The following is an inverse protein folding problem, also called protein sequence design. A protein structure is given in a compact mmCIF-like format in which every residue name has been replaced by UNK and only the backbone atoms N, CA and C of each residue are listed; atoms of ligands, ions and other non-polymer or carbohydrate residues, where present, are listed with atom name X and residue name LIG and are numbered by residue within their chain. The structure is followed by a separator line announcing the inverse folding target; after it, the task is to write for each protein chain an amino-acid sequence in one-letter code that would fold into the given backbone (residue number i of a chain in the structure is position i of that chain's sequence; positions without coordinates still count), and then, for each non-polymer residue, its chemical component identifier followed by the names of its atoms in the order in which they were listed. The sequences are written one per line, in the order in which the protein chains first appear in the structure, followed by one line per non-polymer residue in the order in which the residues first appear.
data_IF_636391201860
#
_entry.id   IF_636391201860
#
_cell.length_a   1.000
_cell.length_b   1.000
_cell.length_c   1.000
_cell.angle_alpha   90.00
_cell.angle_beta   90.00
_cell.angle_gamma   90.00
#
_symmetry.space_group_name_H-M   'P 1'
#
loop_
_entity.id
_entity.type
_entity.pdbx_description
1 polymer ?
#
# COMPACT_ATOMS: atom_id res chain seq x y z
N UNK A 1 0.62 25.09 48.81
CA UNK A 1 -0.73 24.22 48.91
C UNK A 1 -0.67 23.43 50.46
N UNK A 2 -1.57 23.97 51.09
CA UNK A 2 -2.43 22.94 52.21
C UNK A 2 -2.84 22.04 51.76
N UNK A 3 -2.39 20.74 52.00
CA UNK A 3 -3.09 19.32 51.86
C UNK A 3 -4.11 19.32 53.27
N UNK A 4 -5.48 19.23 52.51
CA UNK A 4 -6.79 18.49 53.82
C UNK A 4 -6.27 17.05 53.52
N UNK A 5 -6.30 16.86 55.01
CA UNK A 5 -6.41 14.88 55.33
C UNK A 5 -7.31 15.03 56.50
N UNK A 6 -7.58 13.59 56.43
CA UNK A 6 -8.26 13.05 58.00
C UNK A 6 -7.38 12.04 58.70
N UNK A 7 -7.41 12.26 60.00
CA UNK A 7 -6.14 11.40 60.71
C UNK A 7 -7.28 9.80 61.11
N UNK A 8 -6.29 9.16 60.78
CA UNK A 8 -7.19 7.56 60.56
C UNK A 8 -6.59 6.82 61.78
N UNK A 9 -7.36 5.97 62.70
CA UNK A 9 -6.07 4.90 63.41
C UNK A 9 -5.65 3.77 63.19
N UNK A 10 -6.02 3.50 62.24
CA UNK A 10 -5.23 2.67 61.35
C UNK A 10 -4.92 2.87 59.66
N UNK A 11 -3.29 2.28 59.63
CA UNK A 11 -2.97 2.13 58.39
C UNK A 11 -3.29 1.34 57.49
N UNK A 12 -3.69 2.23 55.93
CA UNK A 12 -4.44 1.13 54.65
C UNK A 12 -3.57 1.36 53.73
N UNK A 13 -3.59 0.09 53.21
CA UNK A 13 -2.55 -0.08 52.24
C UNK A 13 -3.90 0.37 50.70
N UNK A 14 -4.04 1.47 50.45
CA UNK A 14 -4.68 2.01 49.44
C UNK A 14 -3.87 1.83 48.28
N UNK A 15 -3.86 1.19 46.89
CA UNK A 15 -3.26 0.85 45.73
C UNK A 15 -4.78 1.71 44.78
N UNK A 16 -4.49 3.43 44.16
CA UNK A 16 -5.44 3.81 43.71
C UNK A 16 -5.29 3.52 42.50
N UNK A 17 -5.97 2.39 41.57
CA UNK A 17 -5.92 2.24 39.75
C UNK A 17 -7.03 3.17 39.36
N UNK A 18 -6.47 3.89 39.10
CA UNK A 18 -7.39 4.88 38.13
C UNK A 18 -7.07 4.85 36.88
N UNK A 19 -7.90 3.86 36.60
CA UNK A 19 -7.77 3.89 34.75
C UNK A 19 -9.44 5.04 34.19
N UNK A 20 -8.87 5.96 34.14
CA UNK A 20 -9.93 6.44 33.18
C UNK A 20 -9.55 6.25 31.79
N UNK A 21 -10.49 5.89 30.97
CA UNK A 21 -10.63 5.28 29.81
C UNK A 21 -10.79 5.76 28.07
N UNK A 22 -10.83 7.32 28.70
CA UNK A 22 -10.41 8.55 27.41
C UNK A 22 -9.75 9.77 27.92
N UNK A 23 -8.36 9.36 27.15
CA UNK A 23 -7.54 10.58 26.42
C UNK A 23 -7.53 11.78 27.59
N UNK A 24 -7.14 11.14 29.45
CA UNK A 24 -6.61 12.64 29.95
C UNK A 24 -5.84 11.56 31.20
N UNK A 25 -4.57 11.17 31.06
CA UNK A 25 -3.71 10.82 32.39
C UNK A 25 -4.04 12.21 33.61
N UNK A 26 -4.45 12.30 34.70
CA UNK A 26 -4.98 13.32 35.27
C UNK A 26 -3.55 13.22 36.64
N UNK A 27 -2.77 13.64 36.46
CA UNK A 27 -1.30 13.13 37.34
C UNK A 27 -1.76 14.21 38.06
N UNK A 28 -2.58 12.65 39.60
CA UNK A 28 -2.12 13.91 40.92
C UNK A 28 -0.64 14.67 41.02
N UNK A 29 -0.40 15.81 41.15
CA UNK A 29 0.48 16.91 40.94
C UNK A 29 2.20 16.01 41.47
N UNK A 30 2.92 16.14 40.62
CA UNK A 30 4.44 15.81 41.51
C UNK A 30 4.65 16.64 42.07
N UNK A 31 4.35 17.48 43.23
CA UNK A 31 5.34 17.67 43.84
C UNK A 31 6.08 16.82 44.99
N UNK A 32 7.54 17.88 44.91
CA UNK A 32 9.02 16.82 45.60
C UNK A 32 8.39 16.92 47.70
N UNK A 33 7.00 17.27 47.61
CA UNK A 33 6.79 17.36 49.39
C UNK A 33 6.90 16.10 49.79
N UNK A 34 7.49 15.36 49.69
CA UNK A 34 8.09 13.91 50.74
C UNK A 34 7.35 14.37 52.10
N UNK A 35 6.39 13.82 52.44
CA UNK A 35 5.54 14.09 53.64
C UNK A 35 6.35 12.25 54.24
N UNK A 36 6.93 12.42 55.42
CA UNK A 36 7.68 11.40 55.97
C UNK A 36 7.08 9.95 56.08
N UNK A 37 6.21 10.22 56.94
CA UNK A 37 4.66 8.97 57.42
C UNK A 37 3.15 9.44 56.98
N UNK A 38 2.53 8.31 56.31
CA UNK A 38 1.54 8.09 55.67
C UNK A 38 -0.14 7.02 56.46
N UNK A 39 0.85 6.77 57.27
CA UNK A 39 0.63 5.61 58.28
C UNK A 39 -1.18 6.24 58.79
N UNK A 40 -1.62 7.47 59.40
CA UNK A 40 -2.88 7.56 59.76
C UNK A 40 -3.48 9.18 58.66
N UNK A 41 -2.96 8.84 57.57
CA UNK A 41 -3.43 10.02 56.96
C UNK A 41 -4.96 9.83 55.56
N UNK A 42 -6.10 10.05 55.89
CA UNK A 42 -6.66 9.88 54.05
C UNK A 42 -6.52 11.59 54.08
N UNK A 43 -6.40 11.15 52.17
CA UNK A 43 -6.23 12.19 51.62
C UNK A 43 -7.55 12.35 51.16
N UNK A 44 -8.15 13.68 51.78
CA UNK A 44 -9.07 14.18 50.79
C UNK A 44 -8.59 14.63 49.77
N UNK A 45 -9.35 13.68 48.34
CA UNK A 45 -9.67 13.93 46.73
C UNK A 45 -10.70 14.65 46.36
N UNK A 46 -10.62 15.47 45.74
CA UNK A 46 -11.38 16.59 44.82
C UNK A 46 -11.45 16.55 43.36
N UNK A 47 -12.03 15.14 43.17
CA UNK A 47 -12.35 15.39 41.56
C UNK A 47 -13.08 16.37 40.97
N UNK A 48 -12.29 17.57 40.20
CA UNK A 48 -13.24 18.25 39.29
C UNK A 48 -13.81 17.76 37.59
N UNK A 49 -14.69 17.53 37.49
CA UNK A 49 -15.57 17.25 36.15
C UNK A 49 -15.90 18.69 35.57
N UNK A 50 -15.09 19.01 34.79
CA UNK A 50 -15.96 19.87 33.74
C UNK A 50 -16.79 19.09 32.51
N UNK A 51 -18.18 19.05 32.85
CA UNK A 51 -18.72 18.72 31.62
C UNK A 51 -18.88 19.32 30.01
N UNK A 52 -18.39 18.97 29.49
CA UNK A 52 -18.21 19.37 27.90
C UNK A 52 -19.50 20.13 27.81
N UNK A 53 -19.63 21.36 27.30
CA UNK A 53 -21.12 22.15 27.09
C UNK A 53 -22.10 21.72 26.12
N UNK A 54 -22.89 21.24 26.67
CA UNK A 54 -23.74 20.38 25.87
C UNK A 54 -24.54 21.47 24.20
N UNK A 55 -24.42 21.00 23.27
CA UNK A 55 -25.14 21.57 22.03
C UNK A 55 -26.35 22.50 22.36
N UNK A 56 -26.00 23.43 22.07
CA UNK A 56 -27.67 24.52 21.72
C UNK A 56 -27.51 24.98 20.64
N UNK A 57 -28.84 25.03 20.03
CA UNK A 57 -29.50 25.70 18.46
C UNK A 57 -28.68 24.73 17.87
N UNK A 58 -28.68 25.40 16.56
CA UNK A 58 -28.00 24.91 14.87
C UNK A 58 -26.61 24.84 14.71
N UNK A 59 -25.79 23.23 14.92
CA UNK A 59 -24.44 23.48 15.13
C UNK A 59 -23.69 23.90 13.62
N UNK A 60 -22.83 24.22 13.86
CA UNK A 60 -21.83 24.62 12.69
C UNK A 60 -21.22 23.22 12.49
N UNK A 61 -21.67 23.15 10.89
CA UNK A 61 -20.97 21.56 10.42
C UNK A 61 -19.99 21.53 10.01
N UNK A 62 -19.37 22.60 9.20
CA UNK A 62 -17.49 22.96 9.17
C UNK A 62 -17.49 22.15 7.68
N UNK A 63 -16.12 22.12 7.54
CA UNK A 63 -15.67 21.41 6.23
C UNK A 63 -15.75 19.86 6.31
N UNK A 64 -15.78 19.43 5.00
CA UNK A 64 -15.82 18.08 5.21
C UNK A 64 -14.47 17.73 4.92
N UNK A 65 -13.33 16.46 5.21
CA UNK A 65 -11.89 16.48 4.46
C UNK A 65 -11.85 14.91 4.69
N UNK A 66 -11.24 14.50 3.54
CA UNK A 66 -10.60 13.22 3.42
C UNK A 66 -8.97 12.73 4.24
N UNK A 67 -8.83 11.96 3.92
CA UNK A 67 -7.44 11.54 4.57
C UNK A 67 -6.32 11.36 3.17
N UNK A 68 -6.86 11.43 1.89
CA UNK A 68 -6.43 11.58 0.93
C UNK A 68 -6.30 12.67 -0.44
N UNK A 69 -5.82 12.97 -0.27
CA UNK A 69 -5.49 14.46 -1.93
C UNK A 69 -5.23 13.32 -3.08
N UNK A 70 -6.14 13.56 -4.01
CA UNK A 70 -5.94 12.68 -5.66
C UNK A 70 -6.70 11.35 -5.66
N UNK A 71 -6.24 10.57 -7.02
CA UNK A 71 -7.28 9.38 -6.87
C UNK A 71 -6.55 8.22 -5.76
N UNK A 72 -7.21 7.37 -5.91
CA UNK A 72 -7.09 6.30 -4.59
C UNK A 72 -7.61 4.89 -5.90
N UNK A 73 -7.34 3.82 -5.66
CA UNK A 73 -7.75 2.73 -6.29
C UNK A 73 -8.91 1.76 -5.27
N UNK A 74 -9.90 1.20 -6.03
CA UNK A 74 -10.99 0.95 -5.07
C UNK A 74 -10.72 -0.21 -3.84
N UNK A 75 -11.58 0.31 -3.03
CA UNK A 75 -11.63 -0.39 -1.99
C UNK A 75 -10.36 0.13 -0.71
N UNK A 76 -9.73 1.30 -1.48
CA UNK A 76 -8.88 2.11 -0.21
C UNK A 76 -9.55 2.14 0.94
N UNK A 77 -9.00 2.32 2.03
CA UNK A 77 -9.30 3.01 2.91
C UNK A 77 -9.37 4.31 3.50
N UNK A 78 -10.43 5.26 3.47
CA UNK A 78 -10.56 6.79 3.45
C UNK A 78 -10.96 7.08 4.75
N UNK A 79 -10.59 7.54 5.91
CA UNK A 79 -10.90 8.10 6.94
C UNK A 79 -11.47 9.87 6.26
N UNK A 80 -12.55 9.76 6.68
CA UNK A 80 -13.57 10.97 6.75
C UNK A 80 -13.74 12.14 8.34
N UNK A 81 -13.66 13.11 8.08
CA UNK A 81 -13.15 14.14 9.43
C UNK A 81 -13.98 15.28 9.03
N UNK A 82 -14.41 16.46 9.69
CA UNK A 82 -14.58 17.32 9.95
C UNK A 82 -14.10 18.76 10.59
N UNK A 83 -13.38 19.59 9.66
CA UNK A 83 -12.42 21.08 10.81
C UNK A 83 -13.67 22.11 10.45
N UNK A 84 -13.79 22.54 11.57
CA UNK A 84 -14.22 24.07 11.89
C UNK A 84 -15.86 23.27 12.07
N UNK A 85 -15.84 22.58 12.69
CA UNK A 85 -17.34 21.94 12.76
C UNK A 85 -17.35 22.55 14.76
N UNK A 86 -18.70 22.60 15.22
CA UNK A 86 -18.85 22.83 16.43
C UNK A 86 -18.40 21.13 17.06
N UNK A 87 -17.80 21.67 18.56
CA UNK A 87 -17.12 20.77 19.54
C UNK A 87 -17.96 21.09 20.68
N UNK A 88 -19.30 20.40 21.04
CA UNK A 88 -19.89 19.74 22.23
C UNK A 88 -20.87 18.36 22.42
N UNK A 89 -20.73 18.78 23.69
CA UNK A 89 -21.86 17.02 24.21
C UNK A 89 -23.23 17.13 23.44
N UNK A 90 -23.43 15.81 23.06
CA UNK A 90 -24.75 15.89 22.41
C UNK A 90 -24.82 15.78 20.86
N UNK A 91 -24.16 16.04 20.52
CA UNK A 91 -23.95 16.28 19.04
C UNK A 91 -24.27 14.76 18.29
N UNK A 92 -25.10 14.56 16.98
CA UNK A 92 -24.60 13.43 16.58
C UNK A 92 -24.22 14.08 14.87
N UNK A 93 -23.31 12.82 14.15
CA UNK A 93 -23.04 13.29 13.06
C UNK A 93 -23.52 12.20 11.96
N UNK A 94 -24.18 11.96 11.17
CA UNK A 94 -24.54 11.44 9.93
C UNK A 94 -23.93 11.61 8.41
N UNK A 95 -22.75 10.80 8.58
CA UNK A 95 -22.02 11.07 7.46
C UNK A 95 -23.43 10.72 5.99
N UNK A 96 -22.77 11.03 4.55
CA UNK A 96 -24.19 11.00 3.68
C UNK A 96 -23.04 10.55 2.21
N UNK A 97 -23.40 10.18 1.51
CA UNK A 97 -22.66 10.07 -0.07
C UNK A 97 -23.80 10.21 -1.27
N UNK A 98 -23.40 11.02 -2.41
CA UNK A 98 -23.70 11.14 -3.42
C UNK A 98 -22.99 10.58 -4.54
N UNK A 99 -22.91 10.57 -5.70
CA UNK A 99 -22.11 10.36 -6.61
C UNK A 99 -21.79 11.72 -7.47
N UNK A 100 -22.79 12.59 -7.24
CA UNK A 100 -22.76 13.86 -7.76
C UNK A 100 -23.16 15.35 -6.54
N UNK A 101 -21.86 15.91 -6.99
CA UNK A 101 -22.17 17.13 -5.99
C UNK A 101 -23.12 18.05 -5.72
N UNK A 102 -24.13 17.80 -6.20
CA UNK A 102 -25.98 18.22 -6.22
C UNK A 102 -26.84 17.10 -6.10
N UNK A 103 -26.24 15.80 -5.82
CA UNK A 103 -26.63 15.05 -6.14
C UNK A 103 -27.78 14.97 -5.02
N UNK A 104 -28.74 13.56 -4.96
CA UNK A 104 -29.26 13.03 -3.84
C UNK A 104 -28.37 12.13 -2.84
N UNK A 105 -27.99 12.99 -1.87
CA UNK A 105 -27.35 11.84 -0.83
C UNK A 105 -27.90 11.18 -0.16
N UNK A 106 -27.55 9.82 0.35
CA UNK A 106 -27.86 8.92 0.98
C UNK A 106 -26.86 8.56 2.16
N UNK A 107 -27.54 8.48 3.03
CA UNK A 107 -27.05 7.84 4.82
C UNK A 107 -26.07 6.83 4.41
N UNK A 108 -24.78 7.20 4.87
CA UNK A 108 -23.58 5.95 4.96
C UNK A 108 -23.75 5.53 6.46
N UNK A 109 -24.56 3.98 6.83
CA UNK A 109 -24.98 3.41 7.99
C UNK A 109 -25.44 4.46 9.04
N UNK A 110 -25.16 4.42 10.37
CA UNK A 110 -26.14 4.86 11.21
C UNK A 110 -25.22 5.84 11.71
N UNK A 111 -26.12 6.96 12.17
CA UNK A 111 -25.42 8.44 12.84
C UNK A 111 -24.80 8.18 14.11
N UNK A 112 -23.51 8.65 14.00
CA UNK A 112 -22.29 8.02 14.84
C UNK A 112 -21.98 9.71 16.20
N UNK A 113 -21.74 9.50 17.32
CA UNK A 113 -21.25 10.10 18.34
C UNK A 113 -19.44 11.28 18.07
N UNK A 114 -19.17 10.48 17.07
CA UNK A 114 -17.96 11.03 16.64
C UNK A 114 -17.64 11.50 15.08
N UNK A 115 -17.33 12.42 14.75
CA UNK A 115 -17.04 12.95 13.02
C UNK A 115 -15.94 11.94 12.34
N UNK A 116 -15.22 11.27 13.05
CA UNK A 116 -14.62 10.72 12.21
C UNK A 116 -15.34 9.06 11.87
N UNK A 117 -15.03 9.40 10.22
CA UNK A 117 -15.85 7.53 9.71
C UNK A 117 -14.61 6.97 8.57
N UNK A 118 -14.11 5.54 9.13
CA UNK A 118 -13.46 4.88 7.65
C UNK A 118 -14.68 4.29 6.81
N UNK A 119 -14.54 4.78 6.15
CA UNK A 119 -15.14 4.28 4.33
C UNK A 119 -14.01 3.30 3.31
N UNK A 120 -14.78 2.51 2.79
CA UNK A 120 -13.77 2.01 1.43
C UNK A 120 -14.60 1.89 0.54
N UNK A 121 -14.32 3.23 -0.53
CA UNK A 121 -15.34 3.52 -1.69
C UNK A 121 -14.64 2.35 -2.83
N UNK A 122 -15.75 2.49 -3.34
CA UNK A 122 -16.00 0.82 -5.02
C UNK A 122 -15.82 2.12 -6.06
N UNK A 123 -16.24 3.80 -5.15
CA UNK A 123 -16.37 4.49 -7.25
C UNK A 123 -16.28 6.11 -6.45
N UNK A 124 -15.91 7.05 -7.91
CA UNK A 124 -15.94 7.62 -7.01
C UNK A 124 -16.97 8.95 -6.43
N UNK A 125 -17.29 10.30 -6.04
CA UNK A 125 -18.22 10.59 -5.50
C UNK A 125 -17.94 11.73 -4.31
N UNK A 126 -19.09 12.33 -3.50
CA UNK A 126 -18.57 13.32 -2.52
C UNK A 126 -19.65 12.62 -1.37
N UNK A 127 -18.74 13.50 -0.24
CA UNK A 127 -19.08 12.76 0.91
C UNK A 127 -19.71 13.84 1.66
N UNK A 128 -20.22 14.25 2.83
CA UNK A 128 -20.81 15.50 3.58
C UNK A 128 -21.57 14.69 4.91
N UNK A 129 -21.07 15.67 5.85
CA UNK A 129 -21.87 14.99 7.29
C UNK A 129 -22.74 16.13 7.39
N UNK A 130 -23.95 15.48 7.73
CA UNK A 130 -25.12 16.19 8.62
C UNK A 130 -24.64 16.09 10.17
N UNK A 131 -24.43 17.53 10.74
CA UNK A 131 -24.17 17.40 12.34
C UNK A 131 -25.44 18.18 12.89
N UNK A 132 -25.68 17.22 13.97
CA UNK A 132 -27.37 17.16 14.15
C UNK A 132 -27.11 17.81 15.89
N UNK A 133 -27.81 18.51 16.90
CA UNK A 133 -28.38 18.78 18.28
C UNK A 133 -29.59 18.88 18.40
N UNK A 134 -29.98 17.74 18.67
CA UNK A 134 -31.17 17.37 18.87
C UNK A 134 -32.20 17.61 17.51
N UNK A 135 -33.05 18.52 17.84
CA UNK A 135 -34.06 18.56 16.35
C UNK A 135 -33.33 19.46 15.60
N UNK A 136 -32.13 20.39 15.69
CA UNK A 136 -31.53 21.55 15.18
C UNK A 136 -30.39 20.88 14.40
N UNK A 137 -29.54 20.57 12.75
CA UNK A 137 -29.19 20.14 11.86
C UNK A 137 -28.34 21.39 11.28
N UNK A 138 -27.07 21.40 10.96
CA UNK A 138 -26.68 21.47 9.47
C UNK A 138 -25.79 20.62 8.55
N UNK A 139 -25.34 20.86 7.30
CA UNK A 139 -24.31 20.07 6.82
C UNK A 139 -23.43 20.61 6.42
N UNK A 140 -22.17 19.89 6.58
CA UNK A 140 -20.81 20.68 6.54
C UNK A 140 -20.69 20.37 4.49
N UNK A 141 -19.71 21.60 4.01
CA UNK A 141 -19.50 21.21 2.90
C UNK A 141 -18.82 19.91 2.15
N UNK A 142 -18.95 19.74 1.05
CA UNK A 142 -18.54 18.29 -0.02
C UNK A 142 -16.94 18.43 0.47
N UNK A 143 -16.97 17.09 0.37
CA UNK A 143 -15.12 16.26 0.15
C UNK A 143 -15.79 14.93 -1.44
N UNK A 144 -14.41 15.63 -2.50
CA UNK A 144 -14.61 14.24 -3.14
C UNK A 144 -13.70 13.57 -2.90
N UNK A 145 -14.02 11.92 -2.93
CA UNK A 145 -12.91 11.32 -3.40
C UNK A 145 -13.18 10.42 -4.69
N UNK A 146 -12.34 10.64 -5.18
CA UNK A 146 -11.74 10.07 -6.45
C UNK A 146 -11.53 8.41 -6.46
N UNK A 147 -11.98 7.78 -7.70
CA UNK A 147 -11.83 6.04 -7.51
C UNK A 147 -11.23 5.82 -8.62
N UNK A 148 -9.91 5.44 -9.00
CA UNK A 148 -9.44 5.15 -10.42
C UNK A 148 -10.50 3.63 -10.97
N UNK A 149 -10.95 4.21 -12.16
CA UNK A 149 -12.11 3.15 -13.02
C UNK A 149 -10.95 1.82 -13.44
N UNK A 150 -11.21 0.43 -13.65
CA UNK A 150 -10.17 -0.83 -14.22
C UNK A 150 -10.19 -0.13 -15.47
N UNK A 151 -8.98 -0.73 -15.87
CA UNK A 151 -8.82 -0.55 -17.25
C UNK A 151 -8.97 -1.70 -17.64
N UNK A 152 -8.83 -1.97 -19.20
CA UNK A 152 -8.23 -2.69 -20.22
C UNK A 152 -8.43 -2.16 -22.03
N UNK A 153 -8.15 -3.29 -22.65
CA UNK A 153 -7.00 -2.59 -23.88
C UNK A 153 -6.13 -2.81 -24.03
N UNK A 154 -5.22 -2.09 -25.55
CA UNK A 154 -4.47 -2.12 -26.15
C UNK A 154 -4.02 -0.33 -25.77
N UNK A 155 -2.55 -0.48 -25.58
CA UNK A 155 -1.50 0.34 -25.30
C UNK A 155 -0.29 0.83 -25.61
N UNK A 156 -0.03 1.81 -26.02
CA UNK A 156 1.54 1.95 -26.60
C UNK A 156 2.24 2.07 -25.39
N UNK A 157 3.68 1.54 -25.10
CA UNK A 157 4.95 2.51 -24.50
C UNK A 157 5.96 3.21 -25.35
N UNK A 158 6.58 4.30 -25.83
CA UNK A 158 7.21 4.51 -26.48
C UNK A 158 7.61 6.28 -25.75
N UNK A 159 8.77 6.11 -24.92
CA UNK A 159 9.42 7.46 -24.49
C UNK A 159 9.50 8.58 -25.44
N UNK A 160 8.86 8.80 -27.07
CA UNK A 160 9.44 9.80 -27.97
C UNK A 160 7.91 10.34 -27.81
N UNK A 161 7.05 9.68 -27.27
CA UNK A 161 5.56 10.34 -27.02
C UNK A 161 4.88 10.86 -25.61
N UNK A 162 4.75 11.93 -25.37
CA UNK A 162 4.33 11.70 -23.96
C UNK A 162 3.20 10.82 -23.20
N UNK A 163 3.25 10.62 -22.27
CA UNK A 163 2.27 9.90 -21.09
C UNK A 163 0.96 10.13 -21.29
N UNK A 164 0.05 9.47 -21.69
CA UNK A 164 -1.38 10.00 -22.11
C UNK A 164 -2.80 9.50 -22.06
N UNK A 165 -3.61 8.93 -22.61
CA UNK A 165 -4.85 8.16 -22.12
C UNK A 165 -4.20 6.86 -23.16
N UNK A 166 -3.57 6.71 -24.32
CA UNK A 166 -3.05 6.03 -24.94
C UNK A 166 -2.12 5.11 -25.15
N UNK A 167 -0.87 5.94 -24.94
CA UNK A 167 0.64 5.78 -24.58
C UNK A 167 1.07 6.29 -23.32
N UNK A 168 2.38 5.19 -23.32
CA UNK A 168 3.02 5.86 -21.86
C UNK A 168 4.78 5.93 -22.10
N UNK A 169 4.97 6.63 -21.98
CA UNK A 169 6.54 7.63 -21.98
C UNK A 169 7.78 6.35 -21.15
N UNK A 170 7.07 5.54 -20.29
CA UNK A 170 8.04 4.67 -19.71
C UNK A 170 7.31 3.57 -19.40
N UNK A 171 7.89 2.09 -18.24
CA UNK A 171 7.44 1.32 -18.20
C UNK A 171 6.35 1.18 -16.73
N UNK A 172 7.46 2.68 -16.05
CA UNK A 172 7.05 2.71 -14.96
C UNK A 172 5.17 3.74 -14.55
N UNK A 173 5.03 4.45 -15.89
CA UNK A 173 3.76 5.07 -16.31
C UNK A 173 2.63 3.62 -16.50
N UNK A 174 3.38 2.63 -17.39
CA UNK A 174 2.46 1.86 -17.96
C UNK A 174 2.09 1.43 -17.00
N UNK A 175 2.74 0.56 -15.98
CA UNK A 175 2.09 -0.05 -14.48
C UNK A 175 1.35 0.62 -13.59
N UNK A 176 2.17 1.58 -13.68
CA UNK A 176 1.22 2.71 -12.78
C UNK A 176 -0.60 3.10 -13.11
N UNK A 177 -0.48 2.91 -14.31
CA UNK A 177 -1.94 3.05 -15.22
C UNK A 177 -2.82 1.74 -14.91
N UNK A 178 -2.01 0.84 -14.48
CA UNK A 178 -3.12 -0.72 -14.28
C UNK A 178 -3.26 -1.00 -12.53
N UNK A 179 -2.47 0.10 -12.02
CA UNK A 179 -1.84 -0.41 -10.48
C UNK A 179 -3.25 -0.19 -9.79
N UNK A 180 -4.51 -0.01 -10.15
CA UNK A 180 -5.92 -0.29 -9.18
C UNK A 180 -6.72 -1.22 -9.75
N UNK A 181 -6.30 -1.93 -11.31
CA UNK A 181 -7.00 -3.09 -11.45
C UNK A 181 -7.87 -2.99 -13.12
N UNK A 182 -7.78 -4.23 -13.52
CA UNK A 182 -8.16 -4.54 -14.68
C UNK A 182 -9.19 -4.99 -14.81
N UNK A 183 -10.56 -5.08 -15.96
CA UNK A 183 -11.91 -5.37 -15.91
C UNK A 183 -11.63 -6.39 -17.25
N UNK A 184 -10.51 -6.77 -18.28
CA UNK A 184 -10.20 -7.48 -19.23
C UNK A 184 -8.74 -7.38 -19.65
N UNK A 185 -8.47 -8.03 -20.74
CA UNK A 185 -7.01 -7.88 -21.22
C UNK A 185 -6.39 -6.68 -21.31
N UNK A 186 -5.19 -6.38 -21.00
CA UNK A 186 -4.52 -5.16 -21.24
C UNK A 186 -3.15 -5.95 -21.98
N UNK A 187 -2.98 -5.22 -23.31
CA UNK A 187 -2.22 -5.35 -23.70
C UNK A 187 -0.57 -4.18 -24.19
N UNK A 188 0.23 -4.01 -23.88
CA UNK A 188 1.16 -3.16 -24.03
C UNK A 188 2.26 -3.45 -24.78
N UNK A 189 2.11 -2.51 -25.71
CA UNK A 189 2.84 -2.48 -27.02
C UNK A 189 4.09 -1.42 -27.23
N UNK A 190 5.16 -2.14 -27.25
CA UNK A 190 6.42 -1.34 -26.65
C UNK A 190 6.71 -0.78 -28.01
N UNK A 191 7.34 0.48 -28.78
CA UNK A 191 7.58 1.04 -30.04
C UNK A 191 8.76 0.73 -30.52
N UNK A 192 8.58 -0.16 -31.73
CA UNK A 192 10.06 -0.56 -31.84
C UNK A 192 10.83 0.75 -31.45
N UNK A 193 12.36 0.13 -31.46
CA UNK A 193 13.41 1.54 -31.12
C UNK A 193 13.25 2.41 -30.04
N UNK A 194 12.18 2.30 -29.50
CA UNK A 194 11.98 3.13 -28.23
C UNK A 194 13.09 2.83 -26.99
N UNK A 195 13.05 3.51 -26.24
CA UNK A 195 14.12 3.59 -24.92
C UNK A 195 15.41 4.22 -25.18
N UNK A 196 16.44 3.34 -24.68
CA UNK A 196 16.58 2.26 -23.34
C UNK A 196 15.76 2.72 -22.90
N UNK A 197 15.05 2.27 -21.76
CA UNK A 197 14.23 2.65 -20.28
C UNK A 197 15.18 2.04 -19.27
N UNK A 198 15.61 3.35 -18.58
CA UNK A 198 16.42 2.79 -17.21
C UNK A 198 15.15 3.21 -15.77
N UNK A 199 14.83 1.77 -16.04
CA UNK A 199 14.13 2.21 -14.80
C UNK A 199 14.26 0.51 -13.43
N UNK A 200 13.73 1.05 -12.43
CA UNK A 200 13.95 -0.25 -11.48
C UNK A 200 12.60 -0.42 -11.24
N UNK A 201 11.58 -1.22 -11.34
CA UNK A 201 10.02 -1.66 -10.91
C UNK A 201 9.77 -2.54 -9.98
N UNK A 202 8.81 -2.35 -9.52
CA UNK A 202 8.20 -3.20 -8.46
C UNK A 202 6.47 -3.12 -9.06
N UNK A 203 5.95 -4.10 -9.59
CA UNK A 203 4.98 -4.86 -9.67
C UNK A 203 4.16 -5.04 -8.81
N UNK A 204 2.70 -4.54 -7.90
CA UNK A 204 2.10 -5.70 -7.08
C UNK A 204 1.35 -6.32 -7.69
N UNK A 205 0.58 -6.78 -7.11
CA UNK A 205 -0.51 -7.55 -7.33
C UNK A 205 -1.75 -6.61 -7.51
N UNK A 206 -2.27 -6.73 -9.05
CA UNK A 206 -3.21 -6.18 -9.83
C UNK A 206 -4.38 -7.12 -10.07
N UNK A 207 -5.39 -6.11 -9.60
CA UNK A 207 -6.89 -6.46 -9.14
C UNK A 207 -7.60 -6.76 -10.52
N UNK A 208 -8.30 -8.08 -10.49
CA UNK A 208 -8.68 -8.45 -11.52
C UNK A 208 -7.91 -9.34 -12.88
N UNK A 209 -7.09 -9.51 -12.37
CA UNK A 209 -6.39 -10.58 -12.99
C UNK A 209 -6.51 -11.62 -13.39
N UNK A 210 -6.51 -12.44 -14.55
CA UNK A 210 -7.17 -13.65 -14.45
C UNK A 210 -7.21 -14.23 -15.57
N UNK A 211 -7.47 -15.77 -15.73
CA UNK A 211 -7.25 -16.67 -17.48
C UNK A 211 -8.04 -15.62 -18.25
N UNK A 212 -8.72 -14.90 -17.92
CA UNK A 212 -9.17 -14.00 -19.11
C UNK A 212 -8.84 -12.79 -19.60
N UNK A 213 -8.21 -11.62 -18.08
CA UNK A 213 -7.59 -10.68 -17.87
C UNK A 213 -6.56 -10.87 -17.54
N UNK A 214 -5.71 -10.92 -18.80
CA UNK A 214 -4.37 -11.13 -18.88
C UNK A 214 -3.17 -9.82 -19.10
N UNK A 215 -2.54 -9.48 -18.84
CA UNK A 215 -1.13 -8.29 -18.87
C UNK A 215 -0.29 -8.60 -19.67
N UNK A 216 -0.04 -8.34 -20.91
CA UNK A 216 0.86 -8.31 -21.98
C UNK A 216 1.38 -7.37 -22.24
N UNK A 217 2.78 -7.67 -22.72
CA UNK A 217 3.77 -6.64 -22.82
C UNK A 217 4.62 -7.28 -24.19
N UNK A 218 4.35 -6.59 -24.76
CA UNK A 218 4.96 -7.21 -26.37
C UNK A 218 6.38 -5.85 -25.98
N UNK A 219 7.85 -5.83 -25.96
CA UNK A 219 8.76 -5.73 -25.90
C UNK A 219 9.11 -5.03 -27.38
N UNK A 220 9.19 -5.69 -28.56
CA UNK A 220 9.76 -5.51 -29.57
C UNK A 220 11.55 -4.94 -29.49
N UNK A 221 11.57 -5.85 -28.76
CA UNK A 221 13.18 -5.38 -28.83
C UNK A 221 13.93 -4.28 -28.30
N UNK A 222 12.86 -3.65 -27.43
CA UNK A 222 13.23 -2.53 -26.77
C UNK A 222 13.74 -2.68 -25.39
N UNK A 223 14.72 -1.82 -24.90
CA UNK A 223 15.66 -2.93 -23.74
C UNK A 223 14.93 -1.67 -22.61
N UNK A 224 14.64 -2.74 -21.60
CA UNK A 224 14.56 -2.53 -20.15
C UNK A 224 16.20 -2.27 -19.45
N UNK A 225 16.55 -1.23 -18.84
CA UNK A 225 17.87 -1.19 -17.74
C UNK A 225 17.86 -0.76 -16.50
N UNK A 226 18.73 -1.43 -15.78
CA UNK A 226 18.86 -0.75 -14.22
C UNK A 226 19.88 -1.54 -13.84
N UNK A 227 21.30 -0.36 -12.85
CA UNK A 227 22.12 -1.12 -12.10
C UNK A 227 21.65 -0.77 -10.41
N UNK A 228 21.12 -0.92 -9.67
CA UNK A 228 21.14 -1.06 -8.51
C UNK A 228 22.12 -1.02 -7.75
N UNK A 229 21.96 0.14 -6.32
CA UNK A 229 23.64 0.14 -5.42
C UNK A 229 22.81 -0.32 -4.26
N UNK A 230 21.79 -1.14 -3.99
CA UNK A 230 20.69 -1.32 -2.95
C UNK A 230 20.80 -3.04 -3.25
N UNK A 231 21.91 -3.46 -1.83
CA UNK A 231 21.92 -4.94 -1.88
C UNK A 231 20.19 -6.37 -2.06
N UNK A 232 19.43 -5.27 -1.46
CA UNK A 232 17.79 -5.63 -1.41
C UNK A 232 17.17 -5.33 -2.15
N UNK A 233 17.14 -4.22 -3.24
CA UNK A 233 16.68 -4.01 -3.88
C UNK A 233 17.20 -4.47 -5.31
N UNK A 234 17.23 -5.64 -5.71
CA UNK A 234 18.53 -6.61 -6.68
C UNK A 234 17.65 -6.24 -8.01
N UNK A 235 16.62 -5.83 -8.27
CA UNK A 235 16.44 -6.13 -9.25
C UNK A 235 16.15 -4.98 -10.44
N UNK A 236 15.81 -5.79 -11.85
CA UNK A 236 15.46 -4.58 -12.80
C UNK A 236 13.73 -4.08 -12.62
N UNK A 237 13.54 -6.04 -13.08
CA UNK A 237 11.89 -5.64 -12.85
C UNK A 237 11.58 -6.77 -11.56
N UNK A 238 10.28 -6.44 -10.87
CA UNK A 238 9.94 -7.54 -9.64
C UNK A 238 8.56 -6.99 -10.05
N UNK A 239 7.86 -8.39 -9.89
CA UNK A 239 6.49 -8.62 -9.85
C UNK A 239 6.44 -9.92 -8.32
N UNK A 240 5.25 -8.98 -7.65
CA UNK A 240 5.54 -8.90 -6.12
C UNK A 240 3.75 -9.24 -5.91
N UNK A 241 3.44 -10.47 -6.34
CA UNK A 241 2.06 -10.78 -6.27
C UNK A 241 1.16 -10.83 -7.64
N UNK A 242 1.93 -10.16 -8.26
CA UNK A 242 1.39 -9.94 -9.93
C UNK A 242 1.09 -11.40 -10.25
N UNK A 243 -0.18 -11.93 -10.59
CA UNK A 243 -0.55 -12.67 -11.91
C UNK A 243 -0.94 -12.79 -13.24
N UNK A 244 -1.03 -13.50 -13.85
CA UNK A 244 -1.21 -13.38 -15.62
C UNK A 244 -0.58 -12.86 -16.10
N UNK A 245 0.41 -12.22 -16.31
CA UNK A 245 1.75 -11.85 -16.96
C UNK A 245 2.37 -11.89 -18.00
N UNK A 246 2.29 -11.74 -19.16
CA UNK A 246 3.06 -12.44 -20.08
C UNK A 246 4.16 -11.18 -20.47
N UNK A 247 5.21 -11.75 -21.07
CA UNK A 247 6.22 -10.52 -21.51
C UNK A 247 7.16 -11.49 -22.87
N UNK A 248 7.17 -10.64 -24.19
CA UNK A 248 7.25 -11.14 -25.56
C UNK A 248 8.54 -10.53 -25.95
N UNK A 249 9.19 -10.65 -26.47
CA UNK A 249 10.61 -10.20 -27.31
C UNK A 249 11.03 -8.95 -26.25
N UNK A 250 11.17 -9.02 -24.74
CA UNK A 250 11.73 -7.43 -24.18
C UNK A 250 13.14 -7.76 -23.95
N UNK A 251 14.16 -7.00 -23.97
CA UNK A 251 15.60 -6.91 -23.79
C UNK A 251 15.42 -6.29 -22.47
N UNK A 252 16.28 -7.10 -21.25
CA UNK A 252 16.88 -6.65 -20.08
C UNK A 252 18.44 -6.75 -20.00
N UNK A 253 18.60 -5.39 -19.73
CA UNK A 253 19.99 -5.26 -19.26
C UNK A 253 20.34 -4.69 -18.31
N UNK A 254 21.94 -4.99 -17.56
CA UNK A 254 22.53 -4.32 -16.86
C UNK A 254 23.62 -4.46 -17.17
N UNK A 255 24.71 -3.13 -16.97
CA UNK A 255 25.92 -2.84 -17.21
C UNK A 255 27.08 -2.97 -15.28
N UNK A 256 25.98 -3.06 -14.74
CA UNK A 256 26.43 -3.54 -13.09
C UNK A 256 28.39 -4.08 -13.14
N UNK A 257 29.32 -3.73 -13.12
CA UNK A 257 30.50 -3.95 -13.16
C UNK A 257 31.31 -4.12 -11.88
N UNK A 258 30.19 -3.96 -10.74
CA UNK A 258 31.47 -3.76 -9.09
C UNK A 258 30.52 -4.33 -8.00
N UNK A 259 31.12 -4.70 -7.59
CA UNK A 259 31.01 -5.66 -6.05
C UNK A 259 29.66 -4.91 -5.21
N UNK A 260 29.38 -3.56 -5.10
CA UNK A 260 28.17 -3.02 -4.84
C UNK A 260 26.90 -2.50 -5.34
N UNK A 261 27.22 -3.20 -7.02
CA UNK A 261 26.38 -3.28 -7.61
C UNK A 261 25.43 -4.45 -8.27
N UNK A 262 23.97 -4.24 -8.09
CA UNK A 262 23.18 -6.01 -8.70
C UNK A 262 22.54 -5.67 -9.35
N UNK A 263 22.09 -6.62 -9.85
CA UNK A 263 20.89 -6.70 -11.00
C UNK A 263 20.67 -7.95 -11.06
N UNK A 264 19.29 -8.60 -10.39
CA UNK A 264 18.43 -9.69 -11.08
C UNK A 264 17.52 -8.69 -12.60
N UNK A 265 17.22 -9.31 -12.99
CA UNK A 265 16.76 -8.99 -14.13
C UNK A 265 15.67 -8.84 -14.15
N UNK A 266 15.06 -10.28 -14.03
CA UNK A 266 13.10 -10.54 -13.53
C UNK A 266 13.55 -11.24 -12.38
N UNK A 267 12.68 -11.09 -11.47
CA UNK A 267 11.82 -11.38 -9.53
C UNK A 267 10.75 -11.87 -10.18
N UNK A 268 10.16 -12.69 -9.17
CA UNK A 268 8.91 -13.86 -8.80
C UNK A 268 8.91 -13.50 -7.90
N UNK A 269 8.16 -12.65 -6.73
CA UNK A 269 7.83 -13.33 -5.43
C UNK A 269 6.23 -13.41 -5.05
N UNK A 270 6.06 -13.48 -3.79
CA UNK A 270 4.68 -13.99 -2.88
C UNK A 270 3.32 -13.76 -4.14
N UNK A 271 3.61 -15.39 -4.09
CA UNK A 271 2.55 -15.60 -5.27
C UNK A 271 2.56 -15.14 -6.45
N UNK A 272 2.92 -14.77 -7.09
CA UNK A 272 3.48 -13.82 -8.30
C UNK A 272 3.22 -15.18 -9.38
N UNK A 273 2.09 -15.68 -9.81
CA UNK A 273 1.75 -17.13 -10.46
C UNK A 273 1.38 -16.84 -12.22
N UNK A 274 1.43 -17.76 -13.14
CA UNK A 274 0.67 -18.07 -14.15
C UNK A 274 1.69 -16.57 -15.51
N UNK A 275 2.71 -17.04 -14.88
CA UNK A 275 3.84 -16.06 -16.21
C UNK A 275 4.59 -16.59 -17.46
N UNK A 276 4.41 -16.33 -18.20
CA UNK A 276 5.02 -16.12 -19.40
C UNK A 276 5.83 -15.31 -20.18
N UNK A 277 7.35 -15.75 -20.09
CA UNK A 277 8.47 -15.22 -20.49
C UNK A 277 8.70 -15.89 -22.14
N UNK A 278 8.87 -15.27 -22.81
CA UNK A 278 9.08 -15.80 -24.67
C UNK A 278 9.43 -14.66 -25.10
N UNK A 279 10.62 -15.37 -25.69
CA UNK A 279 11.45 -14.48 -26.62
C UNK A 279 12.76 -13.25 -25.69
N UNK A 280 12.47 -13.31 -24.66
CA UNK A 280 13.24 -11.81 -23.74
C UNK A 280 15.23 -12.60 -23.88
N UNK A 281 15.32 -11.69 -23.66
CA UNK A 281 16.88 -11.25 -23.64
C UNK A 281 17.47 -10.37 -22.58
N UNK A 282 17.79 -11.49 -21.48
CA UNK A 282 18.74 -10.89 -20.47
C UNK A 282 19.96 -10.75 -20.52
N UNK A 283 20.56 -10.12 -20.79
CA UNK A 283 21.95 -9.76 -21.01
C UNK A 283 22.59 -9.02 -19.54
N UNK A 284 23.44 -9.21 -18.76
CA UNK A 284 24.11 -8.97 -17.40
C UNK A 284 25.52 -8.89 -17.57
N UNK A 285 26.83 -8.22 -17.09
CA UNK A 285 27.87 -8.57 -17.18
C UNK A 285 28.25 -9.68 -16.52
N UNK A 286 29.45 -10.15 -17.32
CA UNK A 286 30.33 -11.49 -16.07
C UNK A 286 31.93 -10.90 -15.14
N UNK A 287 31.53 -9.67 -15.08
CA UNK A 287 32.60 -8.96 -14.29
C UNK A 287 32.69 -9.13 -12.62
N UNK A 288 31.39 -9.21 -12.13
CA UNK A 288 30.95 -9.64 -10.90
C UNK A 288 30.57 -11.44 -10.49
N UNK A 289 31.30 -12.18 -11.89
CA UNK A 289 30.92 -13.52 -11.98
C UNK A 289 31.00 -14.47 -10.81
N UNK A 290 31.95 -14.08 -9.56
CA UNK A 290 31.89 -14.97 -8.19
C UNK A 290 30.80 -14.44 -7.15
N UNK A 291 30.04 -13.50 -7.32
CA UNK A 291 29.05 -12.84 -6.56
C UNK A 291 26.98 -13.42 -7.25
N UNK A 292 26.64 -13.25 -6.54
CA UNK A 292 25.41 -13.87 -6.27
C UNK A 292 24.04 -12.33 -6.55
N UNK A 293 24.99 -11.08 -7.26
CA UNK A 293 24.65 -10.23 -7.18
C UNK A 293 24.08 -9.81 -8.46
N UNK A 294 24.76 -10.68 -9.73
CA UNK A 294 23.93 -9.99 -10.94
C UNK A 294 23.35 -11.78 -11.20
N UNK A 295 22.04 -12.02 -11.46
CA UNK A 295 20.99 -13.30 -11.93
C UNK A 295 20.40 -12.66 -12.78
N UNK A 296 19.95 -13.97 -13.82
CA UNK A 296 18.90 -13.45 -15.16
C UNK A 296 17.72 -13.31 -14.32
N UNK A 297 16.86 -14.50 -14.08
CA UNK A 297 15.54 -14.49 -13.91
C UNK A 297 16.19 -15.14 -12.47
N UNK A 298 15.16 -14.68 -11.01
CA UNK A 298 14.86 -15.46 -9.75
C UNK A 298 13.65 -15.42 -9.72
N UNK A 299 13.23 -16.48 -9.05
CA UNK A 299 11.87 -16.98 -8.77
C UNK A 299 12.44 -17.33 -7.03
N UNK A 300 12.14 -16.60 -5.93
CA UNK A 300 12.62 -16.52 -4.81
C UNK A 300 11.90 -15.86 -3.76
N UNK A 301 11.61 -16.60 -2.46
CA UNK A 301 10.84 -15.06 -1.65
C UNK A 301 12.21 -14.46 -0.97
N UNK A 302 13.54 -14.77 -0.94
CA UNK A 302 15.22 -13.92 -1.26
C UNK A 302 15.01 -12.80 -1.76
N UNK A 303 15.04 -11.63 -1.22
CA UNK A 303 15.51 -10.45 -2.42
C UNK A 303 17.22 -10.07 -1.83
N UNK A 304 17.78 -10.95 -1.09
CA UNK A 304 19.21 -10.67 -1.10
C UNK A 304 19.91 -11.83 -1.66
N UNK A 305 19.83 -13.63 -1.26
CA UNK A 305 19.96 -14.54 -2.06
C UNK A 305 19.37 -15.31 -2.92
N UNK A 306 20.39 -15.93 -3.63
CA UNK A 306 19.43 -16.70 -4.68
C UNK A 306 19.54 -18.40 -3.64
N UNK A 307 20.19 -18.70 -2.97
CA UNK A 307 20.05 -19.87 -2.10
C UNK A 307 19.10 -19.97 -0.93
N UNK A 308 19.03 -18.75 -0.13
CA UNK A 308 18.34 -19.13 0.97
C UNK A 308 16.74 -19.59 0.85
N UNK A 309 16.11 -20.39 1.41
CA UNK A 309 15.31 -21.13 1.55
C UNK A 309 14.18 -20.07 1.60
N UNK A 310 13.38 -19.98 0.83
CA UNK A 310 12.34 -19.08 1.13
C UNK A 310 11.15 -19.03 0.79
N UNK A 311 9.64 -19.05 1.72
CA UNK A 311 8.34 -19.45 0.89
C UNK A 311 7.92 -18.51 0.23
N UNK A 312 7.44 -19.07 -1.33
CA UNK A 312 7.33 -17.88 -2.03
C UNK A 312 5.96 -18.28 -3.22
N UNK A 313 6.07 -19.08 -3.17
CA UNK A 313 4.54 -20.23 -3.75
C UNK A 313 4.35 -19.13 -5.24
N UNK A 314 5.17 -19.48 -5.96
CA UNK A 314 5.13 -18.57 -7.39
C UNK A 314 5.03 -20.19 -8.08
N UNK A 315 4.18 -20.06 -8.52
CA UNK A 315 3.76 -21.08 -9.64
C UNK A 315 3.34 -20.84 -11.14
N UNK A 316 3.24 -21.84 -12.01
CA UNK A 316 2.64 -21.86 -13.49
C UNK A 316 3.69 -21.16 -14.24
N UNK A 317 5.19 -20.66 -13.77
CA UNK A 317 6.00 -19.91 -14.65
C UNK A 317 7.07 -20.65 -16.09
N UNK A 318 6.43 -20.26 -17.01
CA UNK A 318 6.91 -20.74 -18.01
C UNK A 318 8.00 -19.87 -19.12
N UNK A 319 9.22 -19.89 -19.02
CA UNK A 319 10.27 -19.60 -19.68
C UNK A 319 10.89 -19.56 -20.90
N UNK A 320 10.77 -19.82 -22.00
CA UNK A 320 10.76 -20.23 -23.40
C UNK A 320 11.09 -19.38 -24.30
N UNK A 321 11.82 -20.14 -25.44
CA UNK A 321 12.82 -19.03 -26.59
C UNK A 321 13.62 -18.01 -25.89
N UNK A 322 13.92 -18.32 -24.91
CA UNK A 322 14.68 -17.09 -24.27
C UNK A 322 16.48 -16.89 -24.42
N UNK A 323 16.73 -15.87 -24.18
CA UNK A 323 19.03 -16.25 -24.10
C UNK A 323 19.08 -15.28 -22.99
N UNK A 324 20.11 -15.76 -22.06
CA UNK A 324 20.71 -15.42 -20.75
C UNK A 324 22.14 -15.37 -20.92
N UNK A 325 22.63 -14.41 -20.84
CA UNK A 325 23.99 -14.03 -21.23
C UNK A 325 24.74 -13.68 -19.87
N UNK A 326 26.02 -13.77 -19.35
CA UNK A 326 26.35 -13.03 -18.28
C UNK A 326 25.55 -13.04 -16.85
N UNK A 327 26.75 -12.52 -15.75
CA UNK A 327 25.65 -13.05 -14.19
C UNK A 327 25.76 -14.53 -13.93
N UNK A 328 25.80 -15.10 -12.47
CA UNK A 328 25.98 -15.76 -12.15
C UNK A 328 25.64 -16.66 -12.20
N UNK A 329 23.42 -16.60 -12.75
CA UNK A 329 23.01 -17.55 -12.73
C UNK A 329 22.09 -17.16 -13.54
N UNK A 330 21.58 -17.88 -14.98
CA UNK A 330 20.19 -17.68 -15.84
C UNK A 330 19.38 -18.12 -14.95
N UNK A 331 18.71 -19.06 -14.68
CA UNK A 331 17.50 -19.11 -13.83
C UNK A 331 17.87 -19.84 -12.28
N UNK A 332 17.75 -18.73 -11.36
CA UNK A 332 17.67 -19.78 -10.30
C UNK A 332 15.76 -19.37 -9.81
N UNK A 333 15.96 -20.50 -9.16
CA UNK A 333 14.38 -21.47 -8.51
C UNK A 333 14.82 -21.78 -7.76
N UNK A 334 13.85 -21.19 -6.15
CA UNK A 334 14.29 -21.47 -4.68
C UNK A 334 12.89 -21.61 -3.93
N UNK A 335 12.44 -22.76 -3.46
CA UNK A 335 11.05 -23.12 -2.60
C UNK A 335 12.05 -22.79 -1.57
N UNK A 336 10.32 -22.51 -0.39
CA UNK A 336 10.61 -22.48 0.91
C UNK A 336 11.10 -24.18 1.69
N UNK A 337 11.13 -23.92 2.92
CA UNK A 337 10.72 -25.62 3.72
C UNK A 337 9.70 -25.31 4.46
N UNK A 338 8.95 -26.35 4.72
CA UNK A 338 8.03 -27.37 5.75
C UNK A 338 6.47 -27.25 4.83
N UNK A 339 6.40 -28.63 4.52
CA UNK A 339 5.07 -29.03 3.34
C UNK A 339 4.69 -28.75 2.23
N UNK A 340 3.79 -29.00 1.20
CA UNK A 340 2.85 -28.70 0.30
C UNK A 340 2.83 -27.38 0.05
N UNK A 341 2.20 -26.92 0.86
CA UNK A 341 1.90 -25.46 0.95
C UNK A 341 2.99 -24.71 0.20
N UNK A 342 4.45 -24.86 0.32
CA UNK A 342 5.66 -23.91 -0.34
C UNK A 342 6.39 -24.64 -1.52
N UNK A 343 5.64 -25.93 -1.71
CA UNK A 343 5.91 -26.46 -3.13
C UNK A 343 5.92 -25.53 -4.25
N UNK A 344 7.04 -25.22 -5.15
CA UNK A 344 7.01 -24.51 -6.46
C UNK A 344 6.70 -25.61 -7.53
N UNK A 345 5.53 -24.88 -8.32
CA UNK A 345 4.86 -25.87 -9.19
C UNK A 345 4.53 -25.83 -10.63
N UNK A 346 4.83 -26.57 -11.67
CA UNK A 346 4.87 -26.36 -13.23
C UNK A 346 5.60 -24.99 -13.74
N UNK A 347 7.19 -25.19 -12.64
CA UNK A 347 8.30 -24.24 -13.78
C UNK A 347 8.68 -24.68 -15.07
N UNK A 348 8.14 -24.26 -15.88
CA UNK A 348 8.99 -24.37 -17.48
C UNK A 348 9.81 -23.59 -18.11
N UNK A 349 11.23 -24.61 -18.11
CA UNK A 349 12.35 -24.09 -18.76
C UNK A 349 12.86 -24.65 -20.15
N UNK A 350 12.32 -23.93 -21.08
CA UNK A 350 12.88 -24.76 -22.72
C UNK A 350 13.17 -23.86 -23.46
N UNK A 351 13.87 -24.78 -24.70
CA UNK A 351 14.60 -24.11 -25.87
C UNK A 351 15.11 -22.38 -25.33
N UNK A 352 15.90 -22.61 -24.36
CA UNK A 352 16.41 -21.17 -23.93
C UNK A 352 18.39 -21.75 -24.21
N UNK A 353 18.65 -20.27 -24.40
CA UNK A 353 19.98 -20.06 -24.71
C UNK A 353 20.39 -19.28 -23.09
N UNK A 354 21.94 -20.17 -22.59
CA UNK A 354 22.75 -19.64 -21.86
C UNK A 354 23.74 -19.88 -21.75
#
# INVERSE_FOLDING_TARGET
FTWLWNTVPNRIYGVGLTSITTSGSGTLSSTSNSISTIDDRRPLLRIGYNAGIACSGTPTAGTANASVSGVICNGTLVNLSLTGATTATGLSYQWQFSTTANGTYTNIGNSQTTSQLGVTPTQSGFYRCVVSCGSNSATSSNVEVQVAPFVSGTYTINSTQPTGASNFASFADAFNFIRCGINGPVVFNVAPGSGPYNEQLTVPSILGSSASNTITINGNGATLSFNSSTSADRWILRFDGTDWVRINNLNITSSASTTTQYAWGIVLQNDANNHIYDGISVVLNNAVSSTTSLAGVVISGSTTSLTTSSANSCDSITIINSSFTGGSVGVAVNGGTGGDANLLQRIIIRNNTF
#
